data_IF_898162921092
#
_entry.id   IF_898162921092
#
_cell.length_a   1.000
_cell.length_b   1.000
_cell.length_c   1.000
_cell.angle_alpha   90.00
_cell.angle_beta   90.00
_cell.angle_gamma   90.00
#
_symmetry.space_group_name_H-M   'P 1'
#
loop_
_entity.id
_entity.type
_entity.pdbx_description
1 polymer ?
#
# COMPACT_ATOMS: atom_id res chain seq x y z
N UNK A 1 17.80 17.39 -21.31
CA UNK A 1 16.99 16.53 -22.06
C UNK A 1 15.53 16.23 -20.99
N UNK A 2 14.49 16.39 -22.39
CA UNK A 2 13.75 16.37 -21.66
C UNK A 2 12.79 14.90 -21.56
N UNK A 3 11.94 15.02 -20.19
CA UNK A 3 11.00 13.55 -20.26
C UNK A 3 10.18 13.33 -20.77
N UNK A 4 9.91 12.18 -21.50
CA UNK A 4 8.66 12.39 -22.57
C UNK A 4 7.19 11.90 -21.84
N UNK A 5 6.71 12.74 -21.10
CA UNK A 5 5.50 12.84 -20.68
C UNK A 5 4.12 11.84 -21.38
N UNK A 6 4.21 12.54 -22.81
CA UNK A 6 3.45 11.78 -24.09
C UNK A 6 3.01 10.36 -23.70
N UNK A 7 4.45 9.74 -24.02
CA UNK A 7 4.69 8.55 -24.16
C UNK A 7 4.14 7.68 -23.08
N UNK A 8 4.33 8.30 -22.18
CA UNK A 8 3.79 7.59 -21.15
C UNK A 8 3.54 8.64 -19.59
N UNK A 9 2.70 8.75 -19.48
CA UNK A 9 2.24 9.31 -18.06
C UNK A 9 2.35 9.48 -16.84
N UNK A 10 3.12 8.20 -16.82
CA UNK A 10 3.30 7.70 -15.37
C UNK A 10 4.44 6.43 -15.64
N UNK A 11 5.73 7.27 -15.28
CA UNK A 11 6.54 6.63 -15.96
C UNK A 11 7.33 5.78 -15.22
N UNK A 12 8.11 4.67 -14.92
CA UNK A 12 8.54 3.59 -14.31
C UNK A 12 10.17 3.90 -13.64
N UNK A 13 10.43 4.41 -12.50
CA UNK A 13 11.72 4.68 -11.60
C UNK A 13 11.96 3.74 -11.43
N UNK A 14 13.21 3.13 -11.30
CA UNK A 14 13.84 2.47 -10.47
C UNK A 14 15.02 3.41 -9.50
N UNK A 15 14.77 3.48 -8.29
CA UNK A 15 15.58 3.42 -6.64
C UNK A 15 16.64 2.89 -6.64
N UNK A 16 17.94 3.58 -6.87
CA UNK A 16 19.06 2.25 -6.75
C UNK A 16 19.54 3.16 -5.50
N UNK A 17 20.98 2.43 -4.67
CA UNK A 17 21.56 3.20 -3.73
C UNK A 17 22.30 3.32 -4.37
N UNK A 18 22.75 5.05 -3.69
CA UNK A 18 23.62 5.77 -4.32
C UNK A 18 25.18 4.95 -4.19
N UNK A 19 25.60 4.69 -3.11
CA UNK A 19 26.99 4.07 -3.06
C UNK A 19 27.17 2.36 -3.39
N UNK A 20 26.37 1.47 -2.88
CA UNK A 20 26.34 0.19 -3.20
C UNK A 20 25.90 0.07 -4.43
N UNK A 21 25.02 0.87 -5.33
CA UNK A 21 24.73 0.34 -6.43
C UNK A 21 23.59 -0.50 -6.30
N UNK A 22 23.28 -1.41 -5.02
CA UNK A 22 21.74 -1.96 -5.02
C UNK A 22 20.65 -1.59 -5.65
N UNK A 23 19.32 -2.38 -6.48
CA UNK A 23 18.50 -1.77 -6.78
C UNK A 23 17.73 -1.83 -5.52
N UNK A 24 16.37 -0.78 -4.97
CA UNK A 24 15.98 -0.71 -3.83
C UNK A 24 14.64 -1.63 -4.32
N UNK A 25 13.98 -0.89 -5.08
CA UNK A 25 12.60 -0.67 -5.48
C UNK A 25 12.35 -0.14 -6.99
N UNK A 26 11.39 -0.67 -7.32
CA UNK A 26 10.91 -0.11 -8.98
C UNK A 26 9.30 0.51 -8.30
N UNK A 27 9.00 1.86 -8.59
CA UNK A 27 7.73 2.62 -8.57
C UNK A 27 7.50 3.17 -9.63
N UNK A 28 6.71 4.22 -9.72
CA UNK A 28 5.95 4.99 -10.89
C UNK A 28 6.02 6.57 -10.33
N UNK A 29 6.34 7.67 -11.21
CA UNK A 29 6.43 8.94 -11.05
C UNK A 29 5.26 9.37 -12.32
N UNK A 30 4.18 10.48 -11.86
CA UNK A 30 3.65 11.19 -12.63
C UNK A 30 4.13 12.60 -12.55
N UNK A 31 3.90 13.53 -13.61
CA UNK A 31 4.51 14.82 -13.53
C UNK A 31 4.94 15.45 -12.06
N UNK A 32 4.01 15.61 -11.77
CA UNK A 32 3.71 16.38 -10.30
C UNK A 32 4.30 15.83 -9.54
N UNK A 33 4.77 14.09 -9.18
CA UNK A 33 6.04 13.51 -8.42
C UNK A 33 6.76 14.03 -8.97
N UNK A 34 7.21 14.14 -9.65
CA UNK A 34 8.62 14.22 -10.45
C UNK A 34 9.61 15.36 -10.03
N UNK A 35 8.25 16.63 -10.16
CA UNK A 35 8.36 18.19 -10.35
C UNK A 35 8.81 17.88 -8.49
N UNK A 36 8.09 17.58 -7.82
CA UNK A 36 8.22 17.58 -5.63
C UNK A 36 9.12 16.65 -5.77
N UNK A 37 9.72 15.80 -6.62
CA UNK A 37 11.27 15.33 -6.22
C UNK A 37 12.30 16.05 -6.55
N UNK A 38 12.22 17.12 -7.60
CA UNK A 38 13.39 17.63 -7.95
C UNK A 38 13.31 19.12 -6.45
N UNK A 39 12.05 19.74 -5.88
CA UNK A 39 11.78 20.43 -5.43
C UNK A 39 12.29 20.45 -3.97
N UNK A 40 11.91 19.21 -3.34
CA UNK A 40 12.63 18.52 -1.71
C UNK A 40 13.57 18.13 -1.53
N UNK A 41 14.00 16.98 -2.78
CA UNK A 41 15.50 16.62 -2.89
C UNK A 41 14.99 15.29 -2.49
N UNK A 42 14.13 14.81 -1.79
CA UNK A 42 13.76 13.02 -1.49
C UNK A 42 12.27 12.72 -2.68
N UNK A 43 12.85 11.47 -2.75
CA UNK A 43 11.68 10.70 -3.53
C UNK A 43 10.26 10.63 -3.18
N UNK A 44 9.66 11.31 -4.50
CA UNK A 44 8.03 11.15 -4.54
C UNK A 44 7.55 10.39 -5.39
N UNK A 45 6.58 9.51 -5.50
CA UNK A 45 5.95 8.44 -6.51
C UNK A 45 4.25 8.89 -6.58
N UNK A 46 4.31 8.59 -7.27
CA UNK A 46 2.54 7.99 -7.90
C UNK A 46 2.25 7.22 -7.56
N UNK A 47 1.03 6.14 -6.66
CA UNK A 47 1.07 5.22 -6.41
C UNK A 47 -0.33 5.08 -7.16
N UNK A 48 -0.22 3.73 -7.74
CA UNK A 48 -1.81 3.25 -8.85
C UNK A 48 -2.00 2.65 -7.80
N UNK A 49 -1.84 1.76 -6.99
CA UNK A 49 -2.55 1.28 -6.13
C UNK A 49 -3.52 2.27 -5.17
N UNK A 50 -2.70 3.28 -4.16
CA UNK A 50 -3.38 4.80 -3.85
C UNK A 50 -4.21 5.57 -4.14
N UNK A 51 -3.66 5.55 -5.44
CA UNK A 51 -4.30 6.49 -6.58
C UNK A 51 -3.86 7.71 -5.84
N UNK A 52 -3.06 8.22 -5.86
CA UNK A 52 -2.21 9.64 -4.77
C UNK A 52 -0.44 9.54 -4.71
N UNK A 53 0.03 10.90 -5.17
CA UNK A 53 1.45 11.07 -4.65
C UNK A 53 1.59 10.31 -3.00
N UNK A 54 2.77 9.99 -2.90
CA UNK A 54 3.08 9.85 -1.63
C UNK A 54 4.65 10.38 -1.59
N UNK A 55 4.93 10.35 -0.25
CA UNK A 55 7.03 11.18 0.00
C UNK A 55 7.36 9.43 0.31
N UNK A 56 8.34 9.07 -0.20
CA UNK A 56 9.15 7.54 0.30
C UNK A 56 9.41 7.95 1.62
N UNK A 57 8.49 7.12 2.64
CA UNK A 57 9.21 7.28 4.10
C UNK A 57 8.25 8.55 4.87
N UNK A 58 6.61 9.23 4.36
CA UNK A 58 6.44 9.96 4.98
C UNK A 58 5.88 9.53 6.47
N UNK A 59 5.66 8.75 6.37
CA UNK A 59 5.05 8.09 8.13
C UNK A 59 5.99 7.08 8.86
N UNK A 60 6.82 6.54 7.94
CA UNK A 60 8.28 5.28 8.40
C UNK A 60 9.36 5.89 8.80
N UNK A 61 9.65 7.40 8.25
CA UNK A 61 10.83 7.75 8.03
C UNK A 61 12.09 7.11 7.48
N UNK A 62 11.81 6.32 6.56
CA UNK A 62 12.89 5.59 5.60
C UNK A 62 12.61 6.52 4.21
N UNK A 63 12.77 7.57 3.94
CA UNK A 63 13.14 8.34 3.26
C UNK A 63 14.47 8.03 2.36
N UNK A 64 14.21 8.18 0.54
CA UNK A 64 14.83 8.27 0.00
C UNK A 64 15.62 9.96 -0.67
N UNK A 65 16.54 10.23 -0.11
CA UNK A 65 17.09 11.45 -0.23
C UNK A 65 17.96 11.51 -1.96
N UNK A 66 17.79 12.19 -2.14
CA UNK A 66 17.98 11.99 -3.71
C UNK A 66 19.16 12.72 -4.28
N UNK A 67 20.33 11.50 -5.12
CA UNK A 67 21.62 12.35 -4.74
C UNK A 67 21.98 12.36 -7.01
N UNK A 68 21.46 11.59 -7.26
CA UNK A 68 21.29 11.84 -9.00
C UNK A 68 20.07 11.55 -9.35
N UNK A 69 19.55 12.02 -10.75
CA UNK A 69 18.57 11.36 -11.60
C UNK A 69 19.13 11.07 -13.18
N UNK A 70 19.10 9.77 -13.37
CA UNK A 70 19.38 9.82 -14.82
C UNK A 70 18.42 9.27 -15.18
N UNK A 71 18.43 9.41 -16.96
CA UNK A 71 17.15 9.16 -17.84
C UNK A 71 17.62 8.34 -18.66
N UNK A 72 16.99 7.30 -19.11
CA UNK A 72 17.85 6.00 -20.05
C UNK A 72 17.52 6.90 -21.51
N UNK A 73 17.85 6.42 -22.55
CA UNK A 73 18.26 6.82 -23.99
C UNK A 73 16.87 6.77 -24.55
N UNK A 74 15.81 6.55 -24.54
CA UNK A 74 14.28 7.06 -25.23
C UNK A 74 13.40 7.73 -24.44
N UNK A 75 13.71 8.44 -22.81
CA UNK A 75 13.65 8.84 -21.89
C UNK A 75 12.18 9.04 -21.04
N UNK A 76 11.96 7.17 -21.34
CA UNK A 76 10.38 7.00 -20.47
C UNK A 76 11.02 6.38 -19.38
N UNK A 77 12.11 6.15 -18.76
CA UNK A 77 12.30 5.07 -17.80
C UNK A 77 13.70 6.46 -16.84
N UNK A 78 13.12 7.00 -15.42
CA UNK A 78 13.88 7.18 -14.57
C UNK A 78 15.07 6.28 -14.21
N UNK A 79 16.31 6.44 -13.38
CA UNK A 79 16.81 5.95 -12.37
C UNK A 79 17.46 6.85 -11.28
N UNK A 80 16.88 6.71 -10.73
CA UNK A 80 17.20 7.57 -9.11
C UNK A 80 18.25 6.90 -8.46
N UNK A 81 19.49 7.80 -8.35
CA UNK A 81 20.39 7.23 -7.43
C UNK A 81 20.26 7.94 -5.91
N UNK A 82 19.57 7.09 -4.84
CA UNK A 82 19.18 7.93 -3.69
C UNK A 82 20.28 6.97 -2.79
N UNK A 83 20.71 8.10 -1.31
CA UNK A 83 20.69 7.44 -0.33
C UNK A 83 19.48 7.11 0.54
N UNK A 84 19.30 5.87 1.04
CA UNK A 84 17.98 5.30 1.72
C UNK A 84 18.29 5.63 3.08
N UNK A 85 17.85 6.19 3.56
CA UNK A 85 17.45 6.13 5.54
C UNK A 85 16.81 4.89 5.62
N UNK A 86 17.42 3.95 6.32
CA UNK A 86 16.16 2.60 6.70
C UNK A 86 16.18 2.27 6.11
N UNK A 87 14.99 1.35 5.90
CA UNK A 87 14.75 -0.37 5.36
C UNK A 87 13.76 0.49 3.86
N UNK A 88 14.43 0.04 2.52
CA UNK A 88 12.95 0.94 0.88
C UNK A 88 11.43 -0.07 1.39
N UNK A 89 11.93 -1.53 1.72
CA UNK A 89 10.50 -2.16 1.76
C UNK A 89 10.00 -2.40 2.88
N UNK A 90 8.42 -1.98 3.41
CA UNK A 90 8.01 -2.20 4.31
C UNK A 90 7.43 -3.60 4.80
N UNK A 91 8.46 -4.65 4.34
CA UNK A 91 8.82 -5.71 4.82
C UNK A 91 9.72 -5.97 5.91
N UNK A 92 10.61 -4.81 6.35
CA UNK A 92 12.27 -4.59 6.52
C UNK A 92 13.14 -5.38 6.29
N UNK A 93 13.29 -5.54 4.82
CA UNK A 93 14.41 -5.70 4.10
C UNK A 93 14.70 -4.55 3.49
N UNK A 94 15.81 -4.33 3.43
CA UNK A 94 16.75 -2.81 2.61
C UNK A 94 15.95 -3.01 1.19
N UNK A 95 15.77 -3.78 0.11
CA UNK A 95 15.19 -3.91 -1.17
C UNK A 95 13.89 -4.67 -1.45
N UNK A 96 12.98 -4.30 -1.74
CA UNK A 96 11.88 -4.58 -2.34
C UNK A 96 12.13 -6.15 -3.02
N UNK A 97 13.33 -6.20 -3.94
CA UNK A 97 13.41 -7.48 -4.63
C UNK A 97 14.45 -8.65 -3.34
N UNK A 98 14.07 -9.08 -2.55
CA UNK A 98 14.16 -10.01 -1.26
C UNK A 98 13.89 -11.39 -1.67
N UNK A 99 13.45 -11.73 -2.84
CA UNK A 99 12.86 -12.97 -3.26
C UNK A 99 13.27 -13.34 -4.79
N UNK A 100 13.65 -14.49 -4.70
CA UNK A 100 14.55 -15.21 -6.38
C UNK A 100 13.91 -15.96 -6.38
N UNK A 101 13.42 -15.93 -7.47
CA UNK A 101 12.41 -17.05 -8.55
C UNK A 101 13.19 -18.46 -8.93
N UNK A 102 14.35 -18.13 -9.37
CA UNK A 102 15.16 -19.35 -10.11
C UNK A 102 15.55 -20.30 -8.31
N UNK A 103 15.95 -19.41 -7.32
CA UNK A 103 16.22 -20.43 -6.23
C UNK A 103 15.28 -20.44 -5.09
N UNK A 104 14.05 -19.82 -5.82
CA UNK A 104 12.25 -20.38 -4.97
C UNK A 104 12.67 -20.15 -3.36
N UNK A 105 13.64 -19.13 -2.79
CA UNK A 105 14.14 -18.77 -1.72
C UNK A 105 13.80 -17.18 -1.67
N UNK A 106 14.07 -16.92 -0.28
CA UNK A 106 14.29 -15.17 0.14
C UNK A 106 15.64 -15.19 0.53
N UNK A 107 16.60 -14.29 -0.69
CA UNK A 107 17.99 -13.85 -1.19
C UNK A 107 18.26 -12.41 0.25
N UNK A 108 17.44 -11.53 1.15
CA UNK A 108 17.38 -10.85 1.74
C UNK A 108 17.03 -10.96 2.79
N UNK A 109 17.19 -10.96 4.11
CA UNK A 109 16.74 -10.99 5.28
C UNK A 109 16.38 -9.66 5.83
N UNK A 110 14.95 -10.03 6.77
CA UNK A 110 14.51 -8.93 7.48
C UNK A 110 15.53 -8.15 8.28
N UNK A 111 15.74 -6.49 8.71
CA UNK A 111 16.72 -5.57 9.04
C UNK A 111 15.78 -5.22 9.75
N UNK A 112 14.36 -5.11 9.90
CA UNK A 112 13.92 -3.93 10.89
C UNK A 112 12.66 -4.36 10.89
N UNK A 113 11.78 -4.73 12.02
CA UNK A 113 10.54 -4.73 12.51
C UNK A 113 10.09 -3.53 12.31
N UNK A 114 9.28 -3.52 10.89
CA UNK A 114 8.29 -2.51 10.62
C UNK A 114 6.85 -2.58 11.02
N UNK A 115 6.58 -3.74 11.85
CA UNK A 115 4.97 -3.62 12.39
C UNK A 115 4.87 -2.75 12.80
N UNK A 116 5.81 -1.92 14.18
CA UNK A 116 5.54 -0.82 14.67
C UNK A 116 5.31 0.65 13.83
N UNK A 117 6.07 0.71 12.64
CA UNK A 117 6.21 1.78 11.79
C UNK A 117 5.20 1.67 10.20
N UNK A 118 4.40 0.98 10.21
CA UNK A 118 3.46 0.99 9.19
C UNK A 118 1.92 0.56 9.94
N UNK A 119 0.94 0.95 9.67
CA UNK A 119 -0.49 0.50 10.21
C UNK A 119 -0.65 -0.78 10.06
N UNK A 120 -1.36 -1.09 11.52
CA UNK A 120 -1.71 -2.47 11.57
C UNK A 120 -2.68 -2.90 10.30
N UNK A 121 -3.41 -1.98 9.52
CA UNK A 121 -4.33 -2.18 8.25
C UNK A 121 -3.38 -2.41 7.15
N UNK A 122 -2.29 -1.50 7.01
CA UNK A 122 -1.57 -1.35 6.01
C UNK A 122 -0.82 -2.58 5.86
N UNK A 123 -0.14 -3.60 7.30
CA UNK A 123 0.65 -4.88 7.21
C UNK A 123 -0.54 -5.73 6.57
N UNK A 124 -1.47 -5.95 7.28
CA UNK A 124 -2.42 -7.06 7.56
C UNK A 124 -3.24 -6.83 5.94
N UNK A 125 -3.24 -5.72 5.19
CA UNK A 125 -3.59 -5.23 3.74
C UNK A 125 -2.57 -6.06 2.94
N UNK A 126 -1.28 -5.87 2.98
CA UNK A 126 0.19 -6.69 2.82
C UNK A 126 -0.07 -8.24 2.71
N UNK A 127 -0.26 -8.61 3.63
CA UNK A 127 -0.26 -9.50 3.95
C UNK A 127 -1.37 -10.45 3.48
N UNK A 128 -2.70 -10.03 3.33
CA UNK A 128 -3.60 -10.04 2.11
C UNK A 128 -3.30 -10.53 0.95
N UNK A 129 -2.55 -9.63 0.35
CA UNK A 129 -1.99 -9.71 -1.36
C UNK A 129 -1.13 -10.75 -1.31
N UNK A 130 -0.16 -10.70 -0.32
CA UNK A 130 1.03 -11.81 -0.52
C UNK A 130 0.58 -13.56 -0.09
N UNK A 131 -0.56 -13.51 0.70
CA UNK A 131 -1.69 -14.71 0.65
C UNK A 131 -2.57 -15.17 -0.54
N UNK A 132 -2.53 -14.09 -1.26
CA UNK A 132 -3.94 -14.47 -2.65
C UNK A 132 -2.87 -15.32 -3.69
N UNK A 133 -1.55 -14.22 -3.70
CA UNK A 133 -0.33 -14.89 -4.54
C UNK A 133 0.35 -15.98 -4.52
N UNK A 134 0.37 -16.44 -2.92
CA UNK A 134 1.30 -17.67 -2.60
C UNK A 134 0.02 -19.15 -2.84
N UNK A 135 0.39 -20.04 -3.48
CA UNK A 135 -0.80 -21.25 -3.53
C UNK A 135 -0.01 -22.16 -2.56
N UNK A 136 1.00 -21.83 -1.52
CA UNK A 136 1.84 -23.05 -1.21
C UNK A 136 1.09 -23.34 0.17
N UNK A 137 0.79 -22.23 1.09
CA UNK A 137 0.03 -22.07 1.92
C UNK A 137 -1.48 -22.05 2.19
N UNK A 138 -2.73 -23.25 2.94
CA UNK A 138 -3.78 -23.46 3.48
C UNK A 138 -3.33 -22.56 4.13
N UNK A 139 -4.46 -21.13 4.24
CA UNK A 139 -4.69 -20.11 5.59
C UNK A 139 -6.09 -19.43 5.57
N UNK A 140 -6.57 -19.34 6.91
CA UNK A 140 -8.21 -19.23 6.60
C UNK A 140 -8.51 -17.61 5.78
N UNK A 141 -7.35 -17.08 5.21
CA UNK A 141 -7.51 -15.87 4.40
C UNK A 141 -7.45 -16.06 3.20
N UNK A 142 -6.90 -17.48 2.62
CA UNK A 142 -6.98 -18.01 1.70
C UNK A 142 -8.44 -18.35 1.53
N UNK A 143 -8.61 -19.20 2.08
CA UNK A 143 -10.17 -19.73 1.59
C UNK A 143 -11.26 -18.73 1.20
N UNK A 144 -11.07 -17.43 1.99
CA UNK A 144 -12.05 -16.49 2.21
C UNK A 144 -11.82 -15.67 0.33
N UNK A 145 -10.32 -15.98 0.15
CA UNK A 145 -9.92 -14.97 -1.25
C UNK A 145 -10.12 -15.89 -2.37
N UNK A 146 -10.62 -17.55 -2.47
CA UNK A 146 -11.10 -18.33 -3.52
C UNK A 146 -12.76 -18.70 -3.17
N UNK A 147 -13.17 -18.38 -2.20
CA UNK A 147 -14.69 -18.86 -1.78
C UNK A 147 -15.36 -17.16 -1.21
N UNK A 148 -15.71 -16.73 -2.83
CA UNK A 148 -16.58 -15.01 -2.07
C UNK A 148 -17.74 -15.63 -1.77
N UNK A 149 -18.69 -16.31 -1.58
CA UNK A 149 -19.71 -16.73 -1.22
C UNK A 149 -19.41 -17.25 0.58
N UNK A 150 -18.72 -17.40 0.52
CA UNK A 150 -18.34 -17.68 2.06
C UNK A 150 -17.56 -16.07 2.53
N UNK A 151 -16.76 -16.07 1.44
CA UNK A 151 -16.44 -14.38 2.61
C UNK A 151 -17.38 -12.92 2.30
N UNK A 152 -18.67 -12.87 1.75
CA UNK A 152 -19.90 -12.27 1.97
C UNK A 152 -20.08 -12.68 2.82
N UNK A 153 -20.69 -13.95 2.98
CA UNK A 153 -20.93 -14.70 4.60
C UNK A 153 -20.71 -14.17 5.88
N UNK A 154 -19.50 -14.60 5.54
CA UNK A 154 -18.51 -13.78 6.99
C UNK A 154 -18.84 -12.45 7.50
N UNK A 155 -19.01 -11.52 6.09
CA UNK A 155 -19.10 -9.96 6.04
C UNK A 155 -20.30 -9.79 6.70
N UNK A 156 -21.50 -10.41 6.40
CA UNK A 156 -23.03 -10.44 6.57
C UNK A 156 -23.15 -11.32 8.39
N UNK A 157 -22.49 -11.94 8.30
CA UNK A 157 -22.49 -12.71 10.28
C UNK A 157 -21.74 -11.60 10.81
N UNK A 158 -20.28 -11.08 10.96
CA UNK A 158 -19.88 -9.84 11.67
C UNK A 158 -20.84 -9.05 11.75
N UNK A 159 -21.16 -8.33 10.68
CA UNK A 159 -22.04 -6.96 10.82
C UNK A 159 -23.18 -7.17 11.60
N UNK A 160 -24.08 -8.39 11.48
CA UNK A 160 -25.04 -8.77 12.58
C UNK A 160 -24.34 -8.72 14.31
N UNK A 161 -23.07 -9.64 14.50
CA UNK A 161 -22.54 -9.70 15.84
C UNK A 161 -22.33 -8.77 15.61
N UNK A 162 -21.95 -7.79 15.50
CA UNK A 162 -21.22 -6.11 15.75
C UNK A 162 -22.65 -5.29 15.84
N UNK A 163 -24.09 -5.30 15.45
CA UNK A 163 -25.25 -4.99 15.95
C UNK A 163 -25.80 -5.28 17.19
N UNK A 164 -25.30 -6.90 17.93
CA UNK A 164 -26.06 -7.25 18.56
C UNK A 164 -24.91 -7.07 19.70
N UNK A 165 -23.76 -7.24 19.72
CA UNK A 165 -23.03 -6.60 20.58
C UNK A 165 -22.87 -5.28 21.15
N UNK A 166 -23.54 -3.98 20.25
CA UNK A 166 -23.97 -2.50 20.75
C UNK A 166 -25.27 -2.67 21.35
N UNK A 167 -26.04 -3.05 21.17
CA UNK A 167 -27.10 -3.47 21.30
C UNK A 167 -27.01 -3.42 23.47
N UNK A 168 -26.41 -4.76 23.54
CA UNK A 168 -26.29 -5.18 24.85
C UNK A 168 -25.25 -5.91 25.19
N UNK A 169 -24.24 -6.09 24.91
CA UNK A 169 -22.91 -6.88 25.01
C UNK A 169 -21.91 -5.74 25.75
N UNK A 170 -20.67 -6.90 26.04
CA UNK A 170 -19.62 -5.84 26.93
C UNK A 170 -19.02 -5.20 25.86
N UNK A 171 -18.02 -4.02 26.22
CA UNK A 171 -17.14 -2.85 25.18
C UNK A 171 -16.30 -4.21 24.31
N UNK A 172 -15.80 -4.79 25.24
CA UNK A 172 -14.65 -5.71 24.69
C UNK A 172 -15.43 -6.54 23.38
N UNK A 173 -16.77 -7.12 23.12
CA UNK A 173 -17.20 -7.56 22.58
C UNK A 173 -17.19 -6.61 21.44
N UNK A 174 -17.98 -5.57 21.49
CA UNK A 174 -17.96 -4.48 20.59
C UNK A 174 -17.01 -3.95 19.51
N UNK A 175 -15.94 -4.18 20.27
CA UNK A 175 -14.27 -4.24 19.71
C UNK A 175 -13.93 -4.84 19.28
N UNK A 176 -14.08 -6.59 19.28
CA UNK A 176 -14.12 -7.93 18.96
C UNK A 176 -14.49 -7.48 17.53
N UNK A 177 -16.03 -7.77 17.67
CA UNK A 177 -16.88 -7.57 16.37
C UNK A 177 -16.21 -6.84 15.49
N UNK A 178 -16.26 -5.50 15.82
CA UNK A 178 -15.48 -4.42 15.23
C UNK A 178 -14.20 -4.75 14.26
N UNK A 179 -13.34 -5.40 15.05
CA UNK A 179 -12.18 -6.00 14.42
C UNK A 179 -12.56 -7.25 13.55
N UNK A 180 -13.10 -8.06 13.31
CA UNK A 180 -13.61 -8.99 12.94
C UNK A 180 -14.48 -8.18 11.38
N UNK A 181 -15.70 -7.59 11.23
CA UNK A 181 -16.18 -7.17 10.46
C UNK A 181 -14.84 -6.28 9.68
N UNK A 182 -14.31 -5.43 10.14
CA UNK A 182 -13.14 -4.61 9.99
C UNK A 182 -12.14 -5.83 8.76
N UNK A 183 -11.64 -6.80 9.08
CA UNK A 183 -10.69 -7.88 8.79
C UNK A 183 -11.28 -8.03 7.61
N UNK A 184 -12.94 -8.84 7.64
CA UNK A 184 -13.45 -9.14 6.34
C UNK A 184 -13.68 -8.34 5.36
N UNK A 185 -13.59 -7.38 5.45
CA UNK A 185 -13.55 -6.10 4.97
C UNK A 185 -12.54 -5.85 4.40
N UNK A 186 -11.49 -5.61 4.86
CA UNK A 186 -10.07 -5.74 3.82
C UNK A 186 -9.60 -6.47 3.29
N UNK A 187 -10.53 -7.97 3.69
CA UNK A 187 -10.03 -9.13 2.76
C UNK A 187 -11.01 -8.90 1.76
N UNK A 188 -12.25 -8.36 0.99
CA UNK A 188 -12.76 -7.87 0.39
C UNK A 188 -12.20 -7.01 -0.29
N UNK A 189 -11.52 -5.81 0.13
CA UNK A 189 -10.77 -5.00 -0.92
C UNK A 189 -9.48 -6.08 -1.48
N UNK A 190 -8.83 -6.49 -0.81
CA UNK A 190 -7.49 -7.28 -0.92
C UNK A 190 -7.84 -8.45 -2.26
N UNK A 191 -9.44 -8.76 -2.32
CA UNK A 191 -9.65 -9.21 -3.34
C UNK A 191 -9.55 -8.69 -5.00
N UNK A 192 -10.44 -7.33 -4.17
CA UNK A 192 -10.29 -6.25 -5.69
C UNK A 192 -9.30 -5.37 -5.76
N UNK A 193 -8.33 -5.69 -5.07
CA UNK A 193 -6.73 -5.15 -5.17
C UNK A 193 -7.23 -3.53 -4.93
N UNK A 194 -7.88 -3.12 -3.86
CA UNK A 194 -8.26 -1.63 -3.86
C UNK A 194 -7.16 -1.52 -2.15
N UNK A 195 -6.52 -0.56 -2.51
CA UNK A 195 -5.83 0.01 -0.74
C UNK A 195 -6.63 0.29 -0.09
N UNK A 196 -6.13 0.07 1.23
CA UNK A 196 -7.08 0.67 2.02
C UNK A 196 -7.00 2.21 2.24
N UNK A 197 -5.89 2.87 1.96
CA UNK A 197 -5.74 3.99 1.89
C UNK A 197 -6.62 5.11 1.38
N UNK A 198 -7.92 4.26 0.06
CA UNK A 198 -8.94 4.53 -1.28
C UNK A 198 -9.61 5.20 0.34
N UNK A 199 -10.07 3.69 1.22
CA UNK A 199 -11.18 4.33 1.77
C UNK A 199 -11.30 4.90 2.88
N UNK A 200 -9.59 5.43 3.55
CA UNK A 200 -9.40 6.77 4.21
C UNK A 200 -9.43 7.78 3.54
N UNK A 201 -9.16 8.02 2.15
CA UNK A 201 -9.27 9.11 1.61
C UNK A 201 -10.54 9.62 1.42
N UNK A 202 -11.50 8.29 1.03
CA UNK A 202 -13.16 8.61 0.74
C UNK A 202 -14.18 8.98 1.70
N UNK A 203 -13.13 8.68 3.59
CA UNK A 203 -13.54 8.66 4.95
C UNK A 203 -13.26 10.66 5.08
N UNK A 204 -11.78 10.76 4.64
CA UNK A 204 -11.59 12.23 4.73
C UNK A 204 -12.22 13.10 3.91
N UNK A 205 -12.47 12.66 2.84
CA UNK A 205 -13.34 13.29 1.93
C UNK A 205 -14.89 14.31 2.58
N UNK A 206 -15.17 13.04 3.32
CA UNK A 206 -16.37 13.23 4.07
C UNK A 206 -16.61 13.56 5.30
N UNK A 207 -15.54 13.79 6.22
CA UNK A 207 -15.18 14.31 7.55
C UNK A 207 -15.38 16.01 6.95
N UNK A 208 -16.25 16.49 7.82
CA UNK A 208 -16.76 17.83 7.89
C UNK A 208 -18.03 17.65 7.18
N UNK A 209 -18.51 17.47 6.38
CA UNK A 209 -20.07 17.46 5.12
C UNK A 209 -20.73 16.71 6.54
N UNK A 210 -21.94 17.10 6.51
CA UNK A 210 -23.21 16.69 7.35
C UNK A 210 -23.86 15.30 6.42
N UNK A 211 -23.61 14.23 7.23
CA UNK A 211 -23.99 13.61 6.21
C UNK A 211 -25.10 12.72 5.94
N UNK A 212 -26.66 13.92 5.82
CA UNK A 212 -27.56 14.27 5.47
C UNK A 212 -27.29 15.41 4.52
N UNK A 213 -26.32 15.98 4.21
CA UNK A 213 -26.24 16.97 3.14
C UNK A 213 -25.10 16.06 2.25
N UNK A 214 -24.67 15.15 2.13
CA UNK A 214 -23.63 13.78 1.32
C UNK A 214 -24.96 13.01 0.92
N UNK A 215 -26.38 12.82 1.46
CA UNK A 215 -27.48 12.48 1.18
C UNK A 215 -28.19 12.95 -0.14
N UNK A 216 -28.13 13.99 0.72
CA UNK A 216 -28.98 15.10 -0.44
C UNK A 216 -28.53 15.16 -1.91
N UNK A 217 -27.14 15.41 -1.82
CA UNK A 217 -26.35 15.95 -3.11
C UNK A 217 -26.32 14.74 -3.82
N UNK A 218 -26.30 13.38 -3.72
CA UNK A 218 -26.54 12.55 -4.29
C UNK A 218 -27.75 11.55 -5.08
N UNK A 219 -28.85 12.35 -4.39
CA UNK A 219 -30.10 12.35 -4.93
C UNK A 219 -30.65 13.43 -6.17
N UNK A 220 -29.89 14.16 -6.17
CA UNK A 220 -30.07 15.43 -7.61
C UNK A 220 -29.18 15.53 -8.62
#
# INVERSE_FOLDING_TARGET
MDINWEKNPLIPVVAQDYLSGDVLMLAYMDREAFELTLESGYAHYFSRSRNRIWKKGESSNHTQEVKDILIDCDADTILLKVKQNGVACHTGTRSCFFKSILKGERVLSREVDTNSIYSIVDTLYHTILERKSDNSKRSWTKRLLEDKSLLYSKIEEEAKELIDAIDGESDDRVISESADLLYHSLVGLGLREISPDRVRQELKRRFGVSGIDEKESREG
#
